data_IF_316898179718
#
_entry.id   IF_316898179718
#
_cell.length_a   1.000
_cell.length_b   1.000
_cell.length_c   1.000
_cell.angle_alpha   90.00
_cell.angle_beta   90.00
_cell.angle_gamma   90.00
#
_symmetry.space_group_name_H-M   'P 1'
#
loop_
_entity.id
_entity.type
_entity.pdbx_description
1 polymer ?
#
# COMPACT_ATOMS: atom_id res chain seq x y z
N UNK A 1 -46.36 17.13 -31.11
CA UNK A 1 -45.46 16.07 -31.64
C UNK A 1 -44.41 16.02 -31.33
N UNK A 2 -43.23 16.99 -30.55
CA UNK A 2 -42.05 17.05 -30.04
C UNK A 2 -42.32 16.61 -28.63
N UNK A 3 -43.49 16.88 -27.66
CA UNK A 3 -44.14 16.80 -26.46
C UNK A 3 -44.30 15.19 -26.20
N UNK A 4 -44.60 14.53 -27.60
CA UNK A 4 -44.96 13.20 -27.26
C UNK A 4 -43.85 12.12 -27.04
N UNK A 5 -43.41 12.65 -28.14
CA UNK A 5 -41.57 12.07 -28.74
C UNK A 5 -40.84 12.04 -27.48
N UNK A 6 -40.49 13.54 -26.52
CA UNK A 6 -39.95 13.25 -25.38
C UNK A 6 -40.23 13.07 -24.20
N UNK A 7 -42.21 12.52 -23.92
CA UNK A 7 -42.03 11.28 -23.37
C UNK A 7 -42.21 10.58 -23.09
N UNK A 8 -42.34 9.98 -24.78
CA UNK A 8 -42.04 8.20 -25.05
C UNK A 8 -40.32 8.01 -24.75
N UNK A 9 -39.33 9.14 -25.28
CA UNK A 9 -38.60 8.79 -24.78
C UNK A 9 -37.90 8.52 -23.44
N UNK A 10 -38.21 9.15 -22.75
CA UNK A 10 -38.22 8.93 -21.35
C UNK A 10 -38.72 7.92 -20.88
N UNK A 11 -40.06 7.36 -21.01
CA UNK A 11 -40.34 6.42 -20.25
C UNK A 11 -39.28 4.64 -21.31
N UNK A 12 -39.22 4.56 -22.11
CA UNK A 12 -38.53 3.85 -23.08
C UNK A 12 -36.98 3.98 -23.46
N UNK A 13 -36.20 4.50 -22.74
CA UNK A 13 -34.99 5.01 -23.07
C UNK A 13 -34.59 4.17 -22.25
N UNK A 14 -34.45 4.29 -20.58
CA UNK A 14 -33.87 3.19 -19.59
C UNK A 14 -34.35 1.72 -19.90
N UNK A 15 -35.24 1.39 -20.35
CA UNK A 15 -35.10 -0.04 -21.39
C UNK A 15 -34.48 -0.72 -22.27
N UNK A 16 -33.61 0.20 -22.92
CA UNK A 16 -32.92 0.70 -23.95
C UNK A 16 -31.22 0.54 -23.99
N UNK A 17 -31.37 1.87 -22.96
CA UNK A 17 -29.94 2.13 -22.71
C UNK A 17 -29.64 0.97 -21.84
N UNK A 18 -30.41 0.70 -20.79
CA UNK A 18 -29.77 0.04 -19.45
C UNK A 18 -29.13 -1.31 -20.11
N UNK A 19 -29.86 -1.93 -20.53
CA UNK A 19 -29.12 -3.34 -21.68
C UNK A 19 -27.88 -3.18 -22.46
N UNK A 20 -28.13 -2.19 -23.15
CA UNK A 20 -26.78 -1.09 -23.74
C UNK A 20 -25.79 -1.00 -22.63
N UNK A 21 -26.02 -0.64 -21.37
CA UNK A 21 -25.09 -0.31 -21.26
C UNK A 21 -23.91 -1.14 -20.18
N UNK A 22 -25.07 -1.87 -19.65
CA UNK A 22 -24.81 -3.55 -19.74
C UNK A 22 -23.70 -3.96 -20.37
N UNK A 23 -23.95 -4.46 -21.67
CA UNK A 23 -23.26 -5.00 -22.55
C UNK A 23 -21.64 -4.42 -23.21
N UNK A 24 -22.03 -3.23 -23.42
CA UNK A 24 -20.77 -1.88 -23.04
C UNK A 24 -19.68 -2.04 -22.02
N UNK A 25 -20.28 -1.87 -20.72
CA UNK A 25 -19.59 -2.63 -19.15
C UNK A 25 -19.05 -3.82 -19.42
N UNK A 26 -19.74 -5.03 -19.80
CA UNK A 26 -19.18 -6.23 -19.67
C UNK A 26 -18.09 -6.45 -20.92
N UNK A 27 -18.08 -5.89 -22.23
CA UNK A 27 -16.81 -5.89 -22.91
C UNK A 27 -15.91 -5.28 -22.43
N UNK A 28 -16.31 -3.80 -21.76
CA UNK A 28 -14.99 -2.65 -21.31
C UNK A 28 -14.46 -3.49 -20.14
N UNK A 29 -15.02 -4.09 -19.13
CA UNK A 29 -14.41 -4.74 -18.12
C UNK A 29 -13.47 -6.31 -18.43
N UNK A 30 -13.63 -6.69 -19.69
CA UNK A 30 -12.99 -7.81 -20.23
C UNK A 30 -11.66 -7.35 -21.34
N UNK A 31 -12.01 -6.30 -21.94
CA UNK A 31 -10.42 -5.50 -22.44
C UNK A 31 -10.00 -4.74 -21.41
N UNK A 32 -10.91 -4.29 -20.16
CA UNK A 32 -9.69 -3.93 -19.08
C UNK A 32 -8.39 -4.79 -18.82
N UNK A 33 -8.94 -6.03 -18.49
CA UNK A 33 -7.91 -6.90 -18.10
C UNK A 33 -6.49 -6.98 -19.60
N UNK A 34 -7.05 -6.57 -20.80
CA UNK A 34 -5.92 -6.63 -21.82
C UNK A 34 -5.25 -5.38 -22.07
N UNK A 35 -5.35 -4.30 -21.31
CA UNK A 35 -5.19 -2.71 -21.59
C UNK A 35 -4.48 -2.38 -20.12
N UNK A 36 -5.08 -3.09 -18.82
CA UNK A 36 -4.33 -2.98 -17.65
C UNK A 36 -3.35 -3.80 -17.45
N UNK A 37 -2.69 -3.39 -16.39
CA UNK A 37 -1.62 -4.13 -16.05
C UNK A 37 -1.95 -4.16 -14.66
N UNK A 38 -3.18 -4.85 -14.53
CA UNK A 38 -3.54 -5.43 -12.82
C UNK A 38 -3.07 -6.35 -12.16
N UNK A 39 -2.37 -6.92 -12.60
CA UNK A 39 -1.13 -7.85 -11.95
C UNK A 39 -0.63 -6.86 -10.40
N UNK A 40 -1.19 -6.58 -10.03
CA UNK A 40 -0.67 -6.20 -8.04
C UNK A 40 -0.40 -7.80 -7.80
N UNK A 41 0.45 -8.32 -7.57
CA UNK A 41 1.05 -9.60 -7.33
C UNK A 41 -0.28 -9.84 -5.94
N UNK A 42 -0.96 -11.28 -5.70
CA UNK A 42 -1.62 -11.01 -4.32
C UNK A 42 -0.76 -11.18 -3.58
N UNK A 43 -0.02 -10.35 -2.11
CA UNK A 43 0.41 -10.96 -1.84
C UNK A 43 -0.13 -11.96 -0.57
N UNK A 44 0.07 -12.51 -0.28
CA UNK A 44 -0.53 -13.79 0.54
C UNK A 44 -0.74 -13.07 2.35
N UNK A 45 0.54 -12.41 2.58
CA UNK A 45 0.84 -11.89 3.52
C UNK A 45 0.45 -9.97 3.90
N UNK A 46 -0.27 -9.61 4.65
CA UNK A 46 -0.58 -8.43 4.87
C UNK A 46 0.76 -7.42 5.05
N UNK A 47 0.66 -6.32 4.53
CA UNK A 47 1.31 -5.31 4.70
C UNK A 47 2.37 -5.03 6.21
N UNK A 48 1.50 -5.48 7.06
CA UNK A 48 1.76 -5.19 8.05
C UNK A 48 2.65 -6.28 8.83
N UNK A 49 2.05 -7.58 8.51
CA UNK A 49 3.04 -8.81 8.48
C UNK A 49 4.66 -8.82 7.87
N UNK A 50 4.16 -8.48 6.51
CA UNK A 50 5.80 -8.13 5.82
C UNK A 50 6.52 -6.88 6.73
N UNK A 51 6.00 -6.47 7.12
CA UNK A 51 6.88 -5.40 7.85
C UNK A 51 7.37 -5.87 9.41
N UNK A 52 6.30 -6.65 9.80
CA UNK A 52 6.98 -7.73 11.11
C UNK A 52 8.27 -8.47 10.79
N UNK A 53 7.85 -9.50 9.50
CA UNK A 53 8.82 -10.06 9.17
C UNK A 53 9.86 -9.23 8.84
N UNK A 54 10.61 -8.47 8.10
CA UNK A 54 11.67 -7.78 8.04
C UNK A 54 12.05 -7.18 9.24
N UNK A 55 11.25 -6.56 10.41
CA UNK A 55 11.87 -6.20 11.15
C UNK A 55 12.43 -7.68 11.95
N UNK A 56 11.48 -8.64 12.59
CA UNK A 56 12.53 -9.69 12.82
C UNK A 56 13.51 -10.28 12.11
N UNK A 57 13.99 -10.36 10.74
CA UNK A 57 14.58 -10.21 10.22
C UNK A 57 16.65 -9.58 9.98
N UNK A 58 15.75 -8.48 10.59
CA UNK A 58 16.78 -7.31 10.90
C UNK A 58 17.24 -7.59 12.51
N UNK A 59 16.87 -7.67 13.05
CA UNK A 59 17.10 -8.77 14.84
C UNK A 59 17.75 -9.76 14.48
N UNK A 60 17.32 -10.38 13.87
CA UNK A 60 17.91 -11.54 14.13
C UNK A 60 19.33 -11.77 13.41
N UNK A 61 19.22 -11.25 11.89
CA UNK A 61 20.76 -10.99 11.47
C UNK A 61 21.79 -9.71 12.46
N UNK A 62 21.37 -9.42 13.09
CA UNK A 62 22.34 -8.37 13.93
C UNK A 62 22.39 -9.33 15.32
N UNK A 63 23.71 -9.53 15.33
CA UNK A 63 24.56 -10.03 16.53
C UNK A 63 24.69 -9.52 17.34
N UNK A 64 23.64 -9.80 18.59
CA UNK A 64 22.84 -9.89 19.94
C UNK A 64 24.39 -9.67 20.98
N UNK A 65 25.06 -10.47 20.56
CA UNK A 65 26.42 -10.80 21.31
C UNK A 65 27.56 -9.61 21.33
N UNK A 66 27.61 -8.72 20.08
CA UNK A 66 28.24 -7.48 19.86
C UNK A 66 27.31 -6.32 20.23
N UNK A 67 27.35 -5.70 21.62
CA UNK A 67 27.00 -5.02 22.37
C UNK A 67 28.53 -4.26 23.14
N UNK A 68 28.27 -2.72 23.06
CA UNK A 68 29.30 -2.06 23.53
C UNK A 68 29.04 -2.59 24.89
N UNK A 69 30.95 -2.72 25.60
CA UNK A 69 30.94 -2.61 27.25
C UNK A 69 30.17 -1.61 27.95
N UNK A 70 29.55 -1.44 28.63
CA UNK A 70 28.98 -0.80 29.43
C UNK A 70 30.08 -0.24 30.42
N UNK A 71 30.99 -0.55 30.31
CA UNK A 71 32.21 -0.03 31.13
C UNK A 71 33.01 1.16 30.25
N UNK A 72 33.03 1.11 29.23
CA UNK A 72 33.61 2.10 28.16
C UNK A 72 32.56 3.24 28.21
N UNK A 73 31.44 3.05 28.50
CA UNK A 73 30.47 4.46 28.88
C UNK A 73 30.04 5.42 27.70
N UNK A 74 30.54 5.21 26.70
CA UNK A 74 30.53 5.79 25.44
C UNK A 74 28.83 6.55 25.28
N UNK A 75 27.98 6.54 25.69
CA UNK A 75 26.35 6.70 25.72
C UNK A 75 26.25 7.87 26.52
N UNK A 76 27.50 8.13 27.24
CA UNK A 76 27.67 9.50 28.05
C UNK A 76 28.42 10.46 27.06
N UNK A 77 27.84 11.47 26.62
CA UNK A 77 28.86 12.41 26.40
C UNK A 77 29.47 12.44 27.28
N UNK A 78 31.29 12.93 26.84
CA UNK A 78 32.13 13.30 27.82
C UNK A 78 32.03 14.44 28.30
N UNK A 79 31.70 14.63 29.27
CA UNK A 79 31.71 15.89 30.29
C UNK A 79 32.98 16.72 30.36
N UNK A 80 33.23 18.17 30.47
CA UNK A 80 34.44 18.83 30.88
C UNK A 80 35.29 18.76 31.84
N UNK A 81 34.78 17.50 32.92
CA UNK A 81 35.19 17.31 33.82
C UNK A 81 35.90 15.80 33.89
N UNK A 82 35.73 15.36 33.12
CA UNK A 82 36.44 14.06 32.39
C UNK A 82 38.05 14.82 31.66
N UNK A 83 38.03 16.11 31.25
CA UNK A 83 39.24 16.44 30.42
C UNK A 83 40.70 17.13 31.37
N UNK A 84 40.28 16.88 32.82
CA UNK A 84 41.21 17.68 33.89
C UNK A 84 41.57 16.50 35.08
N UNK A 85 42.21 15.08 34.06
CA UNK A 85 42.75 14.10 35.42
C UNK A 85 44.30 14.90 34.96
N UNK A 86 44.49 15.24 36.55
CA UNK A 86 46.15 15.80 36.46
C UNK A 86 46.94 14.15 36.40
N UNK A 87 47.88 14.02 36.17
CA UNK A 87 48.49 12.88 35.64
C UNK A 87 49.45 12.61 36.77
#
# INVERSE_FOLDING_TARGET
>A
MLPLVMAALRTYAPYVIFPAALVIGFIGYHMEGALSDRYTPYTEKSIKESREDRRLDEILNVDATNVESVKDKRFIPKTIFLRNVSP
#
